data_IF_399937332112
#
_entry.id   IF_399937332112
#
_cell.length_a   1.000
_cell.length_b   1.000
_cell.length_c   1.000
_cell.angle_alpha   90.00
_cell.angle_beta   90.00
_cell.angle_gamma   90.00
#
_symmetry.space_group_name_H-M   'P 1'
#
loop_
_entity.id
_entity.type
_entity.pdbx_description
1 polymer ?
#
# COMPACT_ATOMS: atom_id res chain seq x y z
N UNK A 1 6.01 19.48 10.78
CA UNK A 1 4.91 20.64 10.11
C UNK A 1 4.01 20.62 11.52
N UNK A 2 2.83 21.98 12.34
CA UNK A 2 2.36 21.64 13.20
C UNK A 2 1.17 21.40 13.47
N UNK A 3 -0.26 20.58 13.63
CA UNK A 3 -1.21 20.58 13.94
C UNK A 3 -1.96 21.13 13.10
N UNK A 4 -1.68 22.30 14.16
CA UNK A 4 -2.68 24.10 13.86
C UNK A 4 -2.36 24.83 12.10
N UNK A 5 -1.06 24.55 11.79
CA UNK A 5 -0.89 24.38 10.16
C UNK A 5 -1.32 23.76 9.36
N UNK A 6 -1.68 22.35 9.54
CA UNK A 6 -2.34 21.15 8.55
C UNK A 6 -3.85 21.74 8.46
N UNK A 7 -4.48 22.30 9.56
CA UNK A 7 -6.07 22.78 9.96
C UNK A 7 -5.86 23.30 9.19
N UNK A 8 -5.04 24.60 8.93
CA UNK A 8 -5.30 25.76 8.37
C UNK A 8 -5.39 25.70 6.70
N UNK A 9 -4.36 25.11 6.23
CA UNK A 9 -4.87 24.52 4.79
C UNK A 9 -5.57 23.71 4.52
N UNK A 10 -6.38 23.36 5.49
CA UNK A 10 -7.34 22.64 5.11
C UNK A 10 -8.28 23.49 4.56
N UNK A 11 -8.51 24.05 5.78
CA UNK A 11 -9.55 25.63 6.18
C UNK A 11 -9.48 26.50 4.54
N UNK A 12 -8.20 26.85 4.48
CA UNK A 12 -8.48 27.61 3.34
C UNK A 12 -8.04 26.79 1.69
N UNK A 13 -8.83 25.74 1.78
CA UNK A 13 -8.83 24.71 0.51
C UNK A 13 -7.68 24.68 -0.31
N UNK A 14 -6.53 24.72 0.19
CA UNK A 14 -5.13 24.51 -0.58
C UNK A 14 -5.46 23.11 -1.33
N UNK A 15 -6.16 21.93 -0.68
CA UNK A 15 -6.08 20.73 -1.66
C UNK A 15 -6.28 20.77 -2.97
N UNK A 16 -7.55 21.36 -3.70
CA UNK A 16 -8.04 20.94 -4.95
C UNK A 16 -7.13 21.62 -5.67
N UNK A 17 -6.83 22.76 -5.66
CA UNK A 17 -5.26 23.48 -6.30
C UNK A 17 -3.83 22.69 -5.95
N UNK A 18 -3.65 21.82 -4.88
CA UNK A 18 -2.34 21.61 -4.86
C UNK A 18 -2.89 19.62 -5.48
N UNK A 19 -3.91 19.26 -5.72
CA UNK A 19 -4.34 18.06 -6.43
C UNK A 19 -4.01 18.45 -7.72
N UNK A 20 -4.51 19.29 -8.47
CA UNK A 20 -4.05 19.54 -10.05
C UNK A 20 -2.22 19.63 -10.46
N UNK A 21 -1.46 19.68 -9.28
CA UNK A 21 -0.17 19.55 -9.22
C UNK A 21 0.35 18.07 -9.26
N UNK A 22 -0.67 17.18 -8.00
CA UNK A 22 -0.13 15.56 -8.28
C UNK A 22 -0.49 14.94 -8.86
N UNK A 23 -1.52 15.73 -10.41
CA UNK A 23 -2.32 14.90 -11.22
C UNK A 23 -1.75 15.10 -12.86
N UNK A 24 -0.80 16.19 -12.66
CA UNK A 24 -0.09 16.49 -14.07
C UNK A 24 0.83 14.93 -14.37
N UNK A 25 1.41 15.10 -15.36
CA UNK A 25 2.39 13.78 -16.16
C UNK A 25 3.54 14.71 -16.23
N UNK A 26 3.52 15.76 -16.86
CA UNK A 26 5.11 16.06 -17.57
C UNK A 26 6.13 16.66 -16.52
N UNK A 27 5.36 16.78 -15.38
CA UNK A 27 6.21 17.89 -14.17
C UNK A 27 6.53 16.87 -13.20
N UNK A 28 7.32 16.39 -13.22
CA UNK A 28 7.84 15.16 -11.85
C UNK A 28 7.90 16.08 -11.01
N UNK A 29 9.01 16.92 -10.83
CA UNK A 29 9.58 18.15 -9.51
C UNK A 29 8.00 18.46 -8.97
N UNK A 30 6.90 19.70 -9.54
CA UNK A 30 5.98 19.40 -9.20
C UNK A 30 4.99 18.60 -8.34
N UNK A 31 5.02 17.24 -9.33
CA UNK A 31 4.11 15.83 -8.55
C UNK A 31 4.63 15.48 -7.54
N UNK A 32 6.20 15.30 -7.28
CA UNK A 32 6.89 15.03 -6.32
C UNK A 32 6.59 15.86 -4.86
N UNK A 33 6.78 17.54 -5.37
CA UNK A 33 6.47 18.38 -4.28
C UNK A 33 5.01 18.12 -3.37
N UNK A 34 3.84 18.09 -4.68
CA UNK A 34 2.80 17.94 -4.18
C UNK A 34 2.57 16.48 -3.12
N UNK A 35 3.20 15.61 -3.34
CA UNK A 35 2.91 13.77 -2.73
C UNK A 35 3.76 14.04 -1.58
N UNK A 36 4.78 14.58 -1.48
CA UNK A 36 5.41 15.28 -0.21
C UNK A 36 4.63 15.74 0.65
N UNK A 37 4.08 17.06 -0.07
CA UNK A 37 2.66 18.02 0.60
C UNK A 37 1.72 17.32 1.16
N UNK A 38 1.23 16.53 0.60
CA UNK A 38 0.19 15.29 0.77
C UNK A 38 0.61 14.36 1.98
N UNK A 39 1.66 13.85 1.97
CA UNK A 39 2.22 12.83 2.93
C UNK A 39 1.96 13.59 4.49
N UNK A 40 2.50 14.75 4.22
CA UNK A 40 2.65 15.75 5.59
C UNK A 40 0.92 16.11 5.97
N UNK A 41 0.18 15.91 5.37
CA UNK A 41 -0.64 16.09 6.02
C UNK A 41 -2.03 14.82 6.00
N UNK A 42 -1.53 13.71 5.63
CA UNK A 42 -2.16 12.75 6.27
C UNK A 42 -2.38 12.65 7.69
N UNK A 43 -1.02 12.99 8.49
CA UNK A 43 -1.41 13.49 9.67
C UNK A 43 -2.10 14.28 10.57
N UNK A 44 -3.11 14.95 9.60
CA UNK A 44 -4.14 15.30 10.03
C UNK A 44 -5.67 14.52 9.82
N UNK A 45 -5.97 13.90 10.78
CA UNK A 45 -7.37 12.97 10.92
C UNK A 45 -8.67 13.48 9.84
N UNK A 46 -8.86 15.02 9.34
CA UNK A 46 -9.69 15.19 8.33
C UNK A 46 -9.18 14.81 7.15
N UNK A 47 -7.80 15.16 6.55
CA UNK A 47 -7.54 14.61 5.04
C UNK A 47 -7.37 13.27 5.53
N UNK A 48 -6.74 12.72 6.18
CA UNK A 48 -6.56 11.25 6.28
C UNK A 48 -8.17 10.41 6.05
N UNK A 49 -9.74 10.79 6.66
CA UNK A 49 -10.80 10.60 5.91
C UNK A 49 -11.34 10.93 4.90
N UNK A 50 -10.50 12.24 4.40
CA UNK A 50 -10.93 12.82 2.92
C UNK A 50 -10.26 12.01 1.64
N UNK A 51 -9.25 11.35 2.17
CA UNK A 51 -8.54 10.30 1.36
C UNK A 51 -9.39 9.13 1.21
N UNK A 52 -9.61 8.24 2.32
CA UNK A 52 -10.05 7.13 2.10
C UNK A 52 -11.50 7.11 1.74
N UNK A 53 -12.43 8.45 1.50
CA UNK A 53 -13.56 8.37 1.42
C UNK A 53 -14.01 7.81 0.38
N UNK A 54 -14.60 6.90 -0.21
CA UNK A 54 -15.41 6.17 -1.40
C UNK A 54 -15.50 6.87 -2.64
N UNK A 55 -15.58 6.84 -3.35
CA UNK A 55 -15.82 7.86 -4.60
C UNK A 55 -14.67 8.95 -4.69
N UNK A 56 -13.40 8.54 -4.14
CA UNK A 56 -12.48 9.61 -4.75
C UNK A 56 -11.49 8.37 -4.95
N UNK A 57 -10.61 9.14 -6.49
CA UNK A 57 -9.42 7.73 -6.39
C UNK A 57 -8.04 8.39 -5.43
N UNK A 58 -8.27 9.16 -4.87
CA UNK A 58 -7.24 9.57 -4.02
C UNK A 58 -5.89 8.50 -3.44
N UNK A 59 -6.78 7.41 -2.79
CA UNK A 59 -6.22 6.65 -2.18
C UNK A 59 -5.60 5.47 -3.46
N UNK A 60 -6.28 5.15 -4.75
CA UNK A 60 -5.72 4.87 -5.64
C UNK A 60 -4.48 5.54 -6.17
N UNK A 61 -4.09 6.73 -6.13
CA UNK A 61 -3.47 7.62 -6.33
C UNK A 61 -1.82 7.67 -5.80
N UNK A 62 -2.30 7.11 -4.41
CA UNK A 62 -1.47 6.38 -3.57
C UNK A 62 -0.57 5.53 -3.69
N UNK A 63 -1.20 4.34 -4.02
CA UNK A 63 -0.67 2.56 -4.42
C UNK A 63 -0.41 2.74 -5.37
N UNK A 64 -0.86 4.08 -7.26
CA UNK A 64 -0.17 3.97 -8.02
C UNK A 64 0.83 3.93 -8.56
N UNK A 65 1.38 5.64 -7.52
CA UNK A 65 2.59 6.54 -7.42
C UNK A 65 3.72 5.71 -6.39
N UNK A 66 3.55 4.95 -6.01
CA UNK A 66 4.37 4.18 -4.99
C UNK A 66 5.16 2.64 -5.58
N UNK A 67 4.83 2.90 -6.86
CA UNK A 67 5.48 1.93 -8.15
C UNK A 67 6.18 2.64 -9.41
N UNK A 68 5.67 4.38 -9.31
CA UNK A 68 6.16 5.06 -10.37
C UNK A 68 7.82 5.35 -10.31
N UNK A 69 8.51 5.37 -11.31
CA UNK A 69 9.99 5.81 -11.97
C UNK A 69 10.35 6.79 -11.15
N UNK A 70 9.75 7.59 -11.07
CA UNK A 70 10.31 9.37 -10.14
C UNK A 70 10.44 8.77 -8.73
N UNK A 71 11.63 8.04 -8.39
CA UNK A 71 12.18 8.58 -7.14
C UNK A 71 11.33 9.17 -5.87
N UNK A 72 11.48 10.22 -5.77
CA UNK A 72 10.94 11.31 -4.98
C UNK A 72 9.21 11.04 -5.14
N UNK A 73 8.74 11.34 -5.71
CA UNK A 73 7.41 10.65 -6.08
C UNK A 73 7.56 9.08 -5.54
N UNK A 74 7.65 8.20 -5.68
CA UNK A 74 7.49 6.75 -5.20
C UNK A 74 8.03 6.72 -3.46
N UNK A 75 9.11 7.79 -3.50
CA UNK A 75 9.27 7.23 -1.69
C UNK A 75 8.30 8.23 -1.20
N UNK A 76 7.76 9.16 -1.23
CA UNK A 76 6.46 9.85 -0.39
C UNK A 76 5.59 8.83 -0.65
N UNK A 77 4.88 8.28 -2.09
CA UNK A 77 3.60 7.43 -2.26
C UNK A 77 4.01 6.33 -1.33
N UNK A 78 4.75 5.54 -1.33
CA UNK A 78 5.21 4.61 -0.52
C UNK A 78 5.06 4.66 1.17
N UNK A 79 5.58 5.90 1.19
CA UNK A 79 5.30 6.42 2.90
C UNK A 79 3.85 6.72 3.08
N UNK A 80 3.26 7.16 2.39
CA UNK A 80 1.84 7.73 2.21
C UNK A 80 0.74 6.04 2.38
N UNK A 81 0.98 5.15 1.42
CA UNK A 81 0.77 3.95 1.75
C UNK A 81 0.52 3.33 3.01
N UNK A 82 2.13 3.10 3.24
CA UNK A 82 2.01 2.42 4.65
C UNK A 82 1.32 2.80 5.35
N UNK A 83 0.97 4.45 5.58
CA UNK A 83 0.47 5.03 6.59
C UNK A 83 -1.35 4.61 6.64
N UNK A 84 -1.64 4.85 5.25
CA UNK A 84 -3.31 4.82 4.99
C UNK A 84 -3.77 3.58 5.08
N UNK A 85 -3.01 2.35 4.80
CA UNK A 85 -3.32 0.73 5.06
C UNK A 85 -3.16 0.10 6.66
N UNK A 86 -2.95 1.46 7.61
CA UNK A 86 -3.70 1.36 8.68
C UNK A 86 -5.11 1.17 9.07
N UNK A 87 -5.52 1.78 7.92
CA UNK A 87 -7.22 1.56 8.44
C UNK A 87 -7.66 0.46 7.47
N UNK A 88 -8.39 -0.32 8.25
CA UNK A 88 -9.15 -1.42 7.48
C UNK A 88 -10.04 -1.34 6.58
N UNK A 89 -10.85 0.12 6.33
CA UNK A 89 -11.66 0.39 5.09
C UNK A 89 -10.36 0.78 4.31
N UNK A 90 -9.34 1.38 4.40
CA UNK A 90 -8.15 2.04 3.11
C UNK A 90 -8.30 0.66 2.57
N UNK A 91 -7.72 -0.84 3.40
CA UNK A 91 -7.48 -1.77 2.75
C UNK A 91 -8.07 -2.83 2.08
N UNK A 92 -9.62 -2.51 2.24
CA UNK A 92 -10.81 -2.87 1.74
C UNK A 92 -11.00 -2.59 0.13
N UNK A 93 -10.66 -0.87 0.44
CA UNK A 93 -11.18 -0.28 -0.57
C UNK A 93 -10.03 -0.63 -1.92
N UNK A 94 -8.71 -0.62 -1.57
CA UNK A 94 -7.70 -1.06 -2.56
C UNK A 94 -8.23 -2.19 -3.03
N UNK A 95 -8.15 -3.49 -2.39
CA UNK A 95 -8.67 -4.70 -2.74
C UNK A 95 -9.94 -4.78 -3.88
N UNK A 96 -11.03 -4.38 -2.99
CA UNK A 96 -12.81 -4.36 -4.29
C UNK A 96 -12.48 -3.10 -5.37
N UNK A 97 -11.63 -1.74 -5.66
CA UNK A 97 -11.55 -0.99 -6.51
C UNK A 97 -10.24 -1.19 -7.38
N UNK A 98 -9.29 -1.63 -7.03
CA UNK A 98 -7.92 -1.78 -7.75
C UNK A 98 -8.11 -2.72 -8.49
N UNK A 99 -7.82 -2.90 -9.52
CA UNK A 99 -7.47 -4.71 -10.48
C UNK A 99 -6.15 -4.99 -10.24
N UNK A 100 -5.62 -3.77 -10.83
CA UNK A 100 -3.87 -4.20 -10.78
C UNK A 100 -3.39 -4.06 -9.23
N UNK A 101 -3.54 -3.74 -8.19
CA UNK A 101 -3.40 -3.73 -6.95
C UNK A 101 -1.84 -4.91 -7.06
N UNK A 102 -2.11 -5.95 -7.39
CA UNK A 102 -1.47 -7.39 -7.05
C UNK A 102 0.25 -6.81 -7.96
N UNK A 103 0.10 -6.27 -9.12
CA UNK A 103 1.15 -5.87 -9.94
C UNK A 103 2.09 -4.92 -9.17
N UNK A 104 1.10 -4.05 -8.56
CA UNK A 104 1.80 -2.64 -7.97
C UNK A 104 2.32 -3.34 -6.70
N UNK A 105 2.32 -3.66 -5.97
CA UNK A 105 2.42 -4.40 -5.07
C UNK A 105 3.40 -5.36 -4.89
N UNK A 106 3.28 -5.91 -6.24
CA UNK A 106 5.06 -6.88 -6.42
C UNK A 106 5.92 -6.08 -7.11
N UNK A 107 5.32 -4.71 -7.40
CA UNK A 107 6.52 -4.27 -8.12
C UNK A 107 7.32 -3.24 -6.89
N UNK A 108 6.39 -3.17 -6.13
CA UNK A 108 7.15 -2.00 -4.80
C UNK A 108 8.21 -2.86 -3.93
N UNK A 109 7.69 -4.36 -3.57
CA UNK A 109 8.65 -5.46 -3.43
C UNK A 109 9.89 -5.68 -3.66
N UNK A 110 9.87 -5.78 -4.94
CA UNK A 110 11.13 -5.67 -6.15
C UNK A 110 11.65 -4.42 -6.44
N UNK A 111 11.60 -3.38 -6.02
CA UNK A 111 12.07 -2.17 -5.76
C UNK A 111 13.21 -2.35 -5.50
N UNK A 112 14.12 -1.43 -6.29
CA UNK A 112 16.01 -1.52 -6.21
C UNK A 112 16.18 -0.80 -4.83
N UNK A 113 14.92 0.35 -4.95
CA UNK A 113 15.35 1.08 -3.79
C UNK A 113 14.79 0.62 -2.26
N UNK A 114 15.48 0.38 -1.06
CA UNK A 114 15.34 -0.47 0.31
C UNK A 114 14.43 0.44 0.96
N UNK A 115 13.89 1.93 0.61
CA UNK A 115 13.04 2.18 2.03
C UNK A 115 11.45 2.26 1.23
N UNK A 116 11.71 2.46 -0.28
CA UNK A 116 10.49 2.22 -1.55
C UNK A 116 9.86 0.47 -0.62
N UNK A 117 10.90 -0.28 -0.62
CA UNK A 117 10.85 -1.82 -0.41
C UNK A 117 10.12 -1.86 0.73
N UNK A 118 11.00 -1.42 2.09
CA UNK A 118 10.72 -1.59 3.15
C UNK A 118 8.63 -0.78 3.96
N UNK A 119 9.03 0.51 3.03
CA UNK A 119 7.34 0.93 3.25
C UNK A 119 6.26 -0.03 2.53
N UNK A 120 6.45 -0.86 1.28
CA UNK A 120 5.85 -1.59 0.76
C UNK A 120 5.42 -2.50 1.55
N UNK A 121 6.64 -3.26 2.14
CA UNK A 121 5.92 -4.46 3.07
C UNK A 121 5.52 -4.20 4.27
N UNK A 122 5.77 -2.96 4.42
CA UNK A 122 4.96 -2.59 6.16
C UNK A 122 3.47 -2.40 5.81
N UNK A 123 3.02 -1.73 4.58
CA UNK A 123 1.43 -1.47 4.01
C UNK A 123 1.25 -2.77 3.69
N UNK A 124 2.24 -3.66 3.19
CA UNK A 124 1.16 -5.27 3.13
C UNK A 124 1.23 -6.23 4.45
N UNK A 125 1.70 -5.89 5.12
CA UNK A 125 1.40 -6.29 6.61
C UNK A 125 0.33 -5.78 7.38
N UNK A 126 -0.08 -4.68 7.12
CA UNK A 126 -1.01 -3.67 7.65
C UNK A 126 -2.17 -4.41 6.94
N UNK A 127 -2.09 -4.35 5.66
CA UNK A 127 -3.02 -5.27 4.72
C UNK A 127 -3.74 -6.77 5.32
N UNK A 128 -2.87 -7.39 5.36
CA UNK A 128 -2.92 -8.95 5.97
C UNK A 128 -3.45 -9.00 7.36
N UNK A 129 -2.51 -7.87 8.28
CA UNK A 129 -3.95 -8.02 9.39
C UNK A 129 -4.93 -6.95 9.42
N UNK A 130 -5.46 -6.84 8.73
CA UNK A 130 -6.78 -5.45 7.90
C UNK A 130 -8.06 -6.67 8.28
N UNK A 131 -7.79 -7.71 7.78
CA UNK A 131 -9.34 -8.67 7.55
C UNK A 131 -8.52 -9.77 6.51
N UNK A 132 -9.26 -10.74 7.11
CA UNK A 132 -9.38 -12.40 6.69
C UNK A 132 -9.30 -12.19 5.16
N UNK A 133 -10.39 -11.54 4.52
CA UNK A 133 -10.55 -11.39 3.12
C UNK A 133 -9.65 -10.80 2.14
N UNK A 134 -8.50 -9.64 2.94
CA UNK A 134 -7.61 -9.03 2.28
C UNK A 134 -6.90 -10.15 2.60
N UNK A 135 -6.15 -10.68 3.06
CA UNK A 135 -5.03 -11.39 3.91
C UNK A 135 -4.87 -12.67 3.15
N UNK A 136 -6.35 -12.96 2.32
CA UNK A 136 -6.49 -14.49 1.64
C UNK A 136 -6.09 -14.07 0.34
N UNK A 137 -6.60 -12.66 -0.49
CA UNK A 137 -6.51 -12.43 -1.82
C UNK A 137 -4.61 -12.05 -1.54
N UNK A 138 -3.88 -11.37 -1.06
CA UNK A 138 -2.62 -11.26 -0.67
C UNK A 138 -1.51 -12.73 -0.35
N UNK A 139 -2.42 -13.45 0.16
CA UNK A 139 -1.25 -14.65 0.34
C UNK A 139 -1.22 -15.66 -0.72
N UNK A 140 -2.55 -15.79 -1.38
CA UNK A 140 -2.91 -16.60 -2.56
C UNK A 140 -1.59 -15.67 -3.82
N UNK A 141 -1.38 -14.25 -3.33
CA UNK A 141 -0.35 -13.48 -4.30
C UNK A 141 1.42 -13.48 -3.76
N UNK A 142 1.69 -13.72 -2.71
CA UNK A 142 2.85 -13.20 -2.11
C UNK A 142 3.51 -14.19 -1.57
N UNK A 143 2.89 -15.81 -1.82
CA UNK A 143 3.73 -17.34 -1.10
C UNK A 143 4.69 -17.19 -2.03
N UNK A 144 4.65 -16.79 -3.24
CA UNK A 144 6.19 -16.82 -4.01
C UNK A 144 7.36 -14.87 -4.06
N UNK A 145 6.70 -14.23 -3.59
CA UNK A 145 7.66 -13.02 -3.38
C UNK A 145 8.44 -13.24 -1.94
N UNK A 146 7.92 -13.51 -0.66
CA UNK A 146 8.46 -13.85 0.85
C UNK A 146 9.38 -14.67 0.80
N UNK A 147 9.44 -15.95 -0.36
CA UNK A 147 10.56 -16.71 -0.58
C UNK A 147 11.62 -16.40 -1.14
N UNK A 148 11.68 -15.16 -1.35
CA UNK A 148 12.64 -14.31 -2.55
C UNK A 148 13.26 -13.32 -1.40
N UNK A 149 12.60 -12.73 -0.49
CA UNK A 149 12.83 -11.62 0.76
C UNK A 149 13.30 -11.81 1.53
N UNK A 150 13.81 -13.03 1.74
CA UNK A 150 14.13 -13.69 3.28
C UNK A 150 15.43 -13.18 3.36
N UNK A 151 16.28 -12.68 3.06
CA UNK A 151 17.46 -11.95 3.45
C UNK A 151 17.76 -10.64 4.14
N UNK A 152 16.55 -10.21 4.05
CA UNK A 152 16.07 -8.42 4.28
C UNK A 152 15.25 -8.50 5.82
N UNK A 153 14.53 -9.88 6.38
CA UNK A 153 13.85 -9.73 7.09
C UNK A 153 14.11 -9.99 8.74
N UNK A 154 15.75 -10.36 8.56
CA UNK A 154 16.74 -10.31 9.99
C UNK A 154 16.81 -9.40 10.45
N UNK A 155 15.24 -7.97 10.48
CA UNK A 155 15.95 -7.01 11.10
C UNK A 155 14.57 -6.57 11.68
N UNK A 156 13.42 -7.48 11.79
CA UNK A 156 12.28 -7.74 12.83
C UNK A 156 11.76 -8.96 12.95
N UNK A 157 11.74 -9.42 14.29
CA UNK A 157 11.42 -10.58 15.01
C UNK A 157 9.64 -10.73 14.94
N UNK A 158 8.88 -9.29 14.26
CA UNK A 158 7.37 -9.33 14.50
C UNK A 158 6.75 -9.87 13.23
N UNK A 159 7.37 -9.55 11.76
CA UNK A 159 6.57 -10.40 10.65
C UNK A 159 7.45 -11.87 10.65
N UNK A 160 8.39 -12.26 10.83
CA UNK A 160 8.62 -13.88 10.92
C UNK A 160 7.51 -14.49 12.06
N UNK A 161 7.61 -14.01 13.01
CA UNK A 161 6.25 -14.15 14.25
C UNK A 161 4.60 -14.26 13.75
N UNK A 162 4.61 -13.38 12.64
CA UNK A 162 3.06 -12.90 12.36
C UNK A 162 2.81 -14.20 11.08
N UNK A 163 4.00 -14.42 10.27
CA UNK A 163 4.16 -15.09 8.80
C UNK A 163 3.60 -16.65 9.51
N UNK A 164 4.86 -17.12 10.55
CA UNK A 164 4.79 -18.59 11.53
C UNK A 164 3.60 -18.88 11.77
N UNK A 165 2.87 -17.23 12.08
CA UNK A 165 1.26 -17.63 12.68
C UNK A 165 0.30 -17.97 12.24
N UNK A 166 0.33 -16.90 10.66
CA UNK A 166 -0.41 -17.32 9.49
C UNK A 166 -0.46 -18.52 8.88
N UNK A 167 1.00 -19.00 8.88
CA UNK A 167 1.25 -20.55 8.20
C UNK A 167 0.58 -21.60 9.00
N UNK A 168 0.41 -21.59 10.54
CA UNK A 168 -0.34 -22.76 11.26
C UNK A 168 -1.44 -22.97 10.96
N UNK A 169 -2.45 -22.35 10.67
CA UNK A 169 -4.04 -22.81 10.90
C UNK A 169 -4.98 -22.03 10.23
N UNK A 170 -4.74 -21.15 9.25
CA UNK A 170 -5.81 -20.66 8.14
C UNK A 170 -4.93 -20.73 6.88
N UNK A 171 -3.72 -20.56 6.47
CA UNK A 171 -3.24 -20.70 5.37
C UNK A 171 -2.76 -22.13 5.07
N UNK A 172 -2.94 -22.87 5.85
CA UNK A 172 -2.48 -24.92 5.21
C UNK A 172 -4.03 -25.00 4.81
N UNK A 173 -5.56 -24.44 5.38
CA UNK A 173 -6.71 -25.09 5.05
C UNK A 173 -7.29 -24.28 3.98
N UNK A 174 -6.84 -22.84 3.61
CA UNK A 174 -6.28 -22.12 2.41
C UNK A 174 -5.48 -22.86 1.47
N UNK A 175 -4.43 -23.54 1.59
CA UNK A 175 -3.50 -23.78 0.62
C UNK A 175 -3.86 -25.54 0.39
N UNK A 176 -4.69 -26.08 1.37
CA UNK A 176 -5.01 -27.28 0.73
C UNK A 176 -6.42 -27.54 -0.08
N UNK A 177 -7.27 -26.47 0.13
CA UNK A 177 -8.68 -25.76 -0.77
C UNK A 177 -8.06 -25.25 -2.29
N UNK A 178 -6.97 -24.52 -1.85
CA UNK A 178 -6.27 -24.20 -3.66
C UNK A 178 -5.26 -25.10 -4.38
N UNK A 179 -4.78 -25.65 -3.94
CA UNK A 179 -3.95 -26.60 -4.22
C UNK A 179 -4.17 -27.74 -4.67
N UNK A 180 -6.26 -27.86 -4.72
CA UNK A 180 -6.80 -28.66 -5.62
C UNK A 180 -7.81 -27.85 -6.52
N UNK A 181 -7.69 -26.80 -6.58
CA UNK A 181 -7.84 -25.73 -8.03
C UNK A 181 -6.57 -25.65 -8.75
N UNK A 182 -5.57 -25.92 -8.41
CA UNK A 182 -4.35 -25.32 -9.31
C UNK A 182 -4.00 -26.39 -9.86
N UNK A 183 -4.51 -27.91 -9.58
CA UNK A 183 -3.83 -28.83 -10.20
C UNK A 183 -4.90 -29.00 -11.14
N UNK A 184 -6.47 -28.40 -11.44
CA UNK A 184 -7.48 -28.20 -12.61
C UNK A 184 -6.58 -27.21 -13.43
N UNK A 185 -6.21 -26.67 -13.34
CA UNK A 185 -5.49 -25.44 -14.10
C UNK A 185 -4.47 -26.38 -15.22
N UNK A 186 -3.43 -26.93 -14.70
CA UNK A 186 -2.71 -28.06 -15.12
C UNK A 186 -2.86 -28.73 -16.03
N UNK A 187 -4.00 -29.00 -16.05
CA UNK A 187 -4.90 -30.03 -17.13
C UNK A 187 -5.63 -29.65 -18.15
N UNK A 188 -5.68 -28.00 -18.64
CA UNK A 188 -6.27 -27.75 -19.63
C UNK A 188 -5.89 -26.79 -20.57
#
# INVERSE_FOLDING_TARGET
MSDSVRRRMIKERVMPKAEEYWFMTDHAQLRAAAAELFLNLLFCEDFFKEVIRPGTDRLKLWVLYSAEEDERLALASSAGFAILTESEEACKRIIDEMKSWPEILRDICMSENIEIQRRGLIGIANMVQSSEKVACEIVAIYFFVLKITQPLLNYSTTVINYVDRAESHQVESSLEKYSSKISSVEES
#
